data_IF_789736395075
#
_entry.id   IF_789736395075
#
_cell.length_a   1.000
_cell.length_b   1.000
_cell.length_c   1.000
_cell.angle_alpha   90.00
_cell.angle_beta   90.00
_cell.angle_gamma   90.00
#
_symmetry.space_group_name_H-M   'P 1'
#
loop_
_entity.id
_entity.type
_entity.pdbx_description
1 polymer ?
#
# COMPACT_ATOMS: atom_id res chain seq x y z
N UNK A 1 31.79 49.81 60.93
CA UNK A 1 31.43 50.16 59.49
C UNK A 1 31.70 48.27 59.55
N UNK A 2 30.78 47.44 59.74
CA UNK A 2 30.82 45.64 59.41
C UNK A 2 30.75 45.74 57.60
N UNK A 3 31.24 45.16 57.19
CA UNK A 3 31.27 44.58 56.13
C UNK A 3 30.17 43.09 55.79
N UNK A 4 29.23 43.46 55.62
CA UNK A 4 28.05 41.98 55.29
C UNK A 4 27.94 41.45 54.26
N UNK A 5 28.99 40.11 54.35
CA UNK A 5 29.63 39.12 53.24
C UNK A 5 28.24 38.42 53.04
N UNK A 6 28.32 38.76 51.97
CA UNK A 6 26.61 37.87 50.84
C UNK A 6 27.75 36.61 50.86
N UNK A 7 27.16 35.59 51.34
CA UNK A 7 27.41 34.05 51.07
C UNK A 7 26.71 34.05 49.68
N UNK A 8 27.36 33.52 48.98
CA UNK A 8 27.05 32.96 47.42
C UNK A 8 26.40 31.66 48.05
N UNK A 9 24.85 31.45 47.47
CA UNK A 9 24.70 30.64 47.53
C UNK A 9 25.16 30.14 46.00
N UNK A 10 25.16 28.44 46.19
CA UNK A 10 25.93 27.79 45.23
C UNK A 10 24.94 26.89 44.77
N UNK A 11 24.36 27.28 43.45
CA UNK A 11 22.87 26.87 43.33
C UNK A 11 23.48 25.13 42.62
N UNK A 12 23.37 24.37 43.73
CA UNK A 12 23.44 23.33 43.39
C UNK A 12 22.51 22.78 42.56
N UNK A 13 22.67 22.60 40.87
CA UNK A 13 21.82 22.26 39.80
C UNK A 13 21.16 20.93 40.64
N UNK A 14 19.86 20.85 40.70
CA UNK A 14 19.56 19.57 40.70
C UNK A 14 19.27 18.69 39.88
N UNK A 15 20.40 17.70 39.73
CA UNK A 15 20.70 17.28 38.69
C UNK A 15 19.41 16.06 39.07
N UNK A 16 19.19 15.69 39.75
CA UNK A 16 17.72 14.58 40.10
C UNK A 16 16.50 15.42 39.37
N UNK A 17 16.40 16.38 39.37
CA UNK A 17 15.36 17.38 39.16
C UNK A 17 14.94 17.06 37.30
N UNK A 18 16.17 17.26 36.70
CA UNK A 18 16.56 17.32 35.64
C UNK A 18 16.52 16.04 34.91
N UNK A 19 17.09 14.75 35.39
CA UNK A 19 16.99 13.79 35.38
C UNK A 19 15.44 13.20 34.97
N UNK A 20 14.96 13.28 36.60
CA UNK A 20 13.24 13.20 36.27
C UNK A 20 12.55 13.95 34.89
N UNK A 21 12.78 15.07 34.35
CA UNK A 21 11.93 15.93 33.20
C UNK A 21 12.23 14.87 32.16
N UNK A 22 13.59 14.51 32.04
CA UNK A 22 14.27 13.75 30.68
C UNK A 22 13.43 12.17 30.85
N UNK A 23 13.49 11.70 31.35
CA UNK A 23 12.92 10.43 31.79
C UNK A 23 11.32 10.40 31.36
N UNK A 24 10.46 11.40 31.48
CA UNK A 24 9.38 11.82 31.14
C UNK A 24 9.23 12.45 29.81
N UNK A 25 10.39 13.12 29.37
CA UNK A 25 9.87 13.30 28.22
C UNK A 25 10.54 12.95 27.01
N UNK A 26 11.43 11.95 26.95
CA UNK A 26 11.83 10.76 26.04
C UNK A 26 11.01 9.95 25.31
N UNK A 27 10.12 9.24 26.47
CA UNK A 27 8.77 8.26 26.37
C UNK A 27 8.02 9.56 25.50
N UNK A 28 7.20 10.32 26.22
CA UNK A 28 6.45 11.19 25.32
C UNK A 28 6.99 11.83 24.05
N UNK A 29 8.09 12.30 23.99
CA UNK A 29 8.72 12.13 22.24
C UNK A 29 8.83 10.99 21.32
N UNK A 30 8.64 9.95 21.95
CA UNK A 30 9.27 8.42 21.31
C UNK A 30 7.82 8.42 20.68
N UNK A 31 6.83 8.42 21.58
CA UNK A 31 5.12 8.07 21.47
C UNK A 31 5.09 8.99 20.86
N UNK A 32 5.29 10.08 20.55
CA UNK A 32 4.28 11.22 19.52
C UNK A 32 5.18 11.31 18.35
N UNK A 33 6.31 10.66 17.82
CA UNK A 33 6.74 10.64 16.58
C UNK A 33 6.18 8.56 16.06
N UNK A 34 6.07 8.18 17.01
CA UNK A 34 5.56 7.04 16.64
C UNK A 34 3.94 7.25 15.64
N UNK A 35 3.20 8.36 16.54
CA UNK A 35 1.85 8.84 15.70
C UNK A 35 2.46 9.66 14.66
N UNK A 36 3.46 10.27 13.99
CA UNK A 36 3.46 10.95 12.81
C UNK A 36 3.55 10.42 11.56
N UNK A 37 3.30 8.39 11.29
CA UNK A 37 3.14 7.97 10.48
C UNK A 37 1.75 8.78 10.19
N UNK A 38 1.23 9.89 9.99
CA UNK A 38 0.51 10.20 9.60
C UNK A 38 0.25 9.98 7.85
N UNK A 39 -0.86 8.64 7.72
CA UNK A 39 -1.13 8.39 6.67
C UNK A 39 -1.00 9.76 5.51
N UNK A 40 -0.18 9.95 4.25
CA UNK A 40 -0.46 11.45 3.66
C UNK A 40 -1.09 10.48 2.43
N UNK A 41 -2.71 10.70 2.65
CA UNK A 41 -3.64 10.43 1.76
C UNK A 41 -3.08 11.54 0.58
N UNK A 42 -2.44 11.46 -0.22
CA UNK A 42 -2.45 11.78 -1.58
C UNK A 42 -3.86 11.66 -2.74
N UNK A 43 -4.66 12.68 -2.29
CA UNK A 43 -6.00 12.47 -2.89
C UNK A 43 -5.28 13.31 -4.17
N UNK A 44 -4.59 12.37 -5.20
CA UNK A 44 -4.45 12.63 -6.21
C UNK A 44 -5.69 12.28 -7.20
N UNK A 45 -6.72 13.58 -7.52
CA UNK A 45 -7.74 13.59 -8.10
C UNK A 45 -7.49 13.06 -9.18
N UNK A 46 -8.35 12.31 -10.01
CA UNK A 46 -7.76 11.83 -11.61
C UNK A 46 -8.29 12.72 -12.24
N UNK A 47 -7.43 13.52 -13.30
CA UNK A 47 -7.90 13.83 -14.40
C UNK A 47 -7.55 12.89 -15.26
N UNK A 48 -9.39 12.66 -15.91
CA UNK A 48 -9.86 12.26 -16.72
C UNK A 48 -8.42 12.00 -18.14
N UNK A 49 -7.56 11.27 -18.07
CA UNK A 49 -6.90 11.08 -19.54
C UNK A 49 -6.34 9.17 -19.73
N UNK A 50 -6.89 8.58 -20.48
CA UNK A 50 -7.08 7.68 -20.73
C UNK A 50 -5.28 7.14 -20.39
N UNK A 51 -5.64 5.95 -18.99
CA UNK A 51 -4.88 5.55 -18.76
C UNK A 51 -3.20 4.76 -18.68
N UNK A 52 -3.17 4.75 -19.98
CA UNK A 52 -2.00 4.20 -20.36
C UNK A 52 -0.83 5.18 -21.33
N UNK A 53 -0.70 6.09 -20.75
CA UNK A 53 0.29 7.44 -20.96
C UNK A 53 1.09 7.89 -20.08
N UNK A 54 0.40 7.60 -18.18
CA UNK A 54 1.03 8.33 -17.05
C UNK A 54 2.25 6.92 -16.69
N UNK A 55 2.12 5.65 -17.00
CA UNK A 55 2.92 4.81 -16.49
C UNK A 55 4.11 5.12 -16.79
N UNK A 56 5.16 6.42 -17.18
CA UNK A 56 6.34 6.70 -17.88
C UNK A 56 7.09 6.99 -16.94
N UNK A 57 6.73 7.13 -15.46
CA UNK A 57 7.71 6.88 -14.59
C UNK A 57 7.97 5.40 -14.13
N UNK A 58 9.28 4.50 -13.96
CA UNK A 58 9.49 3.90 -13.77
C UNK A 58 9.48 2.68 -11.82
N UNK A 59 8.27 3.17 -11.35
CA UNK A 59 8.02 3.12 -10.68
C UNK A 59 6.34 2.86 -9.85
N UNK A 60 6.04 1.81 -11.28
CA UNK A 60 4.52 1.23 -10.79
C UNK A 60 4.56 0.17 -9.35
N UNK A 61 3.52 0.68 -8.86
CA UNK A 61 3.10 0.34 -7.34
C UNK A 61 1.74 -0.41 -7.77
N UNK A 62 1.92 -1.97 -8.05
CA UNK A 62 0.80 -2.22 -9.11
C UNK A 62 -0.71 -3.07 -7.61
N UNK A 63 -1.42 -2.23 -8.15
CA UNK A 63 -2.83 -2.84 -6.77
C UNK A 63 -3.84 -3.67 -7.68
N UNK A 64 -3.96 -4.85 -6.71
CA UNK A 64 -5.50 -5.15 -7.41
C UNK A 64 -6.36 -5.57 -5.91
N UNK A 65 -7.31 -4.94 -6.54
CA UNK A 65 -8.81 -4.56 -5.62
C UNK A 65 -9.69 -5.68 -5.56
N UNK A 66 -9.81 -6.37 -4.57
CA UNK A 66 -11.42 -7.18 -5.02
C UNK A 66 -12.31 -6.83 -4.41
N UNK A 67 -13.62 -6.08 -5.52
CA UNK A 67 -14.18 -5.97 -5.24
C UNK A 67 -15.66 -7.25 -5.32
N UNK A 68 -16.64 -6.79 -4.57
CA UNK A 68 -17.97 -8.08 -4.76
C UNK A 68 -18.41 -7.80 -6.14
N UNK A 69 -17.77 -7.30 -7.16
CA UNK A 69 -18.70 -7.48 -8.33
C UNK A 69 -17.38 -7.58 -9.41
N UNK A 70 -16.57 -7.13 -9.00
CA UNK A 70 -15.71 -6.40 -10.08
C UNK A 70 -13.55 -7.23 -9.15
N UNK A 71 -12.52 -7.42 -9.81
CA UNK A 71 -11.32 -6.60 -9.86
C UNK A 71 -11.03 -5.42 -10.48
N UNK A 72 -10.21 -4.52 -9.35
CA UNK A 72 -10.11 -3.28 -9.79
C UNK A 72 -8.72 -3.32 -9.90
N UNK A 73 -8.06 -3.38 -11.03
CA UNK A 73 -6.60 -3.76 -11.76
C UNK A 73 -5.68 -1.81 -11.65
N UNK A 74 -5.00 -1.34 -10.87
CA UNK A 74 -4.29 -0.26 -11.17
C UNK A 74 -2.88 -0.06 -10.87
N UNK A 75 -2.42 1.49 -10.89
CA UNK A 75 -1.45 2.02 -10.47
C UNK A 75 -1.79 2.47 -8.66
N UNK A 76 -1.05 2.26 -7.47
CA UNK A 76 -0.85 3.21 -6.85
C UNK A 76 -1.25 4.95 -6.72
N UNK A 77 -0.31 4.72 -7.77
CA UNK A 77 -0.03 6.55 -7.71
C UNK A 77 -0.23 6.92 -9.37
N UNK A 78 -0.82 6.29 -10.44
CA UNK A 78 -1.09 6.57 -11.41
C UNK A 78 -2.66 6.16 -11.56
N UNK A 79 -3.25 5.37 -10.22
CA UNK A 79 -4.82 5.04 -10.97
C UNK A 79 -5.06 3.99 -11.15
N UNK A 80 -6.46 3.98 -11.48
CA UNK A 80 -7.01 2.81 -12.53
C UNK A 80 -6.46 2.62 -13.62
N UNK A 81 -6.51 0.93 -13.87
CA UNK A 81 -5.83 0.76 -15.23
C UNK A 81 -6.89 -0.21 -16.32
N UNK A 82 -7.43 -1.30 -15.21
CA UNK A 82 -8.42 -1.40 -15.36
C UNK A 82 -9.60 -2.27 -14.81
N UNK A 83 -11.03 -2.17 -14.34
CA UNK A 83 -11.76 -2.81 -14.50
C UNK A 83 -12.52 -4.36 -14.94
N UNK A 84 -12.60 -5.16 -14.18
CA UNK A 84 -12.72 -6.37 -14.77
C UNK A 84 -13.86 -6.75 -13.94
N UNK A 85 -15.03 -7.10 -14.78
CA UNK A 85 -16.17 -7.60 -13.87
C UNK A 85 -16.37 -9.54 -13.56
N UNK A 86 -16.65 -9.38 -12.57
CA UNK A 86 -16.85 -11.31 -12.26
C UNK A 86 -18.13 -11.60 -13.40
N UNK A 87 -17.16 -13.16 -13.52
CA UNK A 87 -17.96 -13.68 -14.18
C UNK A 87 -19.06 -14.60 -13.40
N UNK A 88 -20.03 -15.04 -13.94
CA UNK A 88 -21.16 -16.02 -13.13
C UNK A 88 -20.33 -17.35 -12.03
N UNK A 89 -19.19 -17.23 -12.56
CA UNK A 89 -18.12 -18.58 -11.36
C UNK A 89 -16.99 -17.56 -10.81
N UNK A 90 -17.50 -16.25 -10.75
CA UNK A 90 -16.34 -15.43 -9.28
C UNK A 90 -15.85 -14.63 -10.52
N UNK A 91 -14.32 -14.33 -9.83
CA UNK A 91 -13.43 -13.61 -10.33
C UNK A 91 -12.87 -13.80 -12.01
N UNK A 92 -12.69 -12.76 -12.80
CA UNK A 92 -12.38 -13.40 -14.02
C UNK A 92 -10.58 -13.33 -13.62
N UNK A 93 -9.67 -14.37 -13.70
CA UNK A 93 -9.01 -14.49 -13.19
C UNK A 93 -7.63 -14.45 -14.33
N UNK A 94 -8.46 -14.89 -15.43
CA UNK A 94 -8.17 -14.93 -17.00
C UNK A 94 -7.79 -13.75 -17.74
N UNK A 95 -8.64 -12.95 -17.83
CA UNK A 95 -8.69 -11.26 -17.94
C UNK A 95 -7.73 -10.99 -17.20
N UNK A 96 -7.78 -11.11 -15.75
CA UNK A 96 -6.68 -10.51 -14.61
C UNK A 96 -5.51 -10.89 -15.07
N UNK A 97 -4.76 -12.26 -15.56
CA UNK A 97 -3.27 -12.48 -15.93
C UNK A 97 -3.13 -12.33 -17.34
N UNK A 98 -3.94 -11.77 -18.44
CA UNK A 98 -3.58 -11.13 -19.74
C UNK A 98 -3.59 -9.74 -19.44
N UNK A 99 -4.04 -9.21 -18.42
CA UNK A 99 -3.77 -7.43 -18.36
C UNK A 99 -2.36 -7.86 -17.56
N UNK A 100 -2.04 -8.65 -16.59
CA UNK A 100 -0.82 -8.41 -15.88
C UNK A 100 0.12 -8.68 -16.93
N UNK A 101 0.16 -9.73 -17.87
CA UNK A 101 1.37 -10.32 -18.68
C UNK A 101 1.64 -9.22 -19.59
N UNK A 102 0.46 -7.44 -19.57
CA UNK A 102 0.76 -6.81 -20.45
C UNK A 102 1.42 -5.48 -19.68
N UNK A 103 0.78 -5.59 -18.29
CA UNK A 103 2.11 -4.81 -17.78
C UNK A 103 2.76 -5.45 -17.21
N UNK A 104 3.52 -6.86 -17.32
CA UNK A 104 5.05 -7.35 -17.02
C UNK A 104 5.94 -7.08 -18.25
N UNK A 105 5.44 -6.52 -19.13
CA UNK A 105 6.29 -6.65 -20.77
C UNK A 105 6.55 -5.25 -20.59
N UNK A 106 6.07 -4.25 -19.74
CA UNK A 106 6.31 -2.97 -19.71
C UNK A 106 6.88 -2.59 -18.77
N UNK A 107 7.32 -3.38 -17.37
CA UNK A 107 7.57 -3.23 -16.00
C UNK A 107 8.82 -4.57 -15.89
N UNK A 108 9.30 -5.37 -16.56
CA UNK A 108 9.99 -6.77 -16.64
C UNK A 108 10.62 -6.77 -14.92
N UNK A 109 11.59 -6.16 -14.72
CA UNK A 109 12.24 -5.99 -13.30
C UNK A 109 11.38 -6.28 -11.95
N UNK A 110 10.11 -5.25 -12.44
CA UNK A 110 9.38 -5.32 -11.06
C UNK A 110 8.53 -6.77 -10.52
N UNK A 111 8.61 -7.22 -9.27
CA UNK A 111 7.97 -8.27 -9.05
C UNK A 111 7.19 -8.38 -7.96
N UNK A 112 6.79 -7.03 -7.15
CA UNK A 112 5.94 -6.62 -6.14
C UNK A 112 4.36 -6.52 -6.90
N UNK A 113 3.80 -6.58 -6.24
CA UNK A 113 2.13 -6.62 -6.43
C UNK A 113 1.42 -6.23 -5.04
N UNK A 114 0.48 -5.66 -4.69
CA UNK A 114 -0.34 -5.84 -3.78
C UNK A 114 -1.42 -5.83 -3.53
N UNK A 115 -2.26 -6.75 -3.18
CA UNK A 115 -3.52 -7.53 -3.45
C UNK A 115 -4.70 -6.47 -2.41
N UNK A 116 -5.69 -5.86 -2.39
CA UNK A 116 -6.34 -5.27 -1.68
C UNK A 116 -8.21 -5.87 -1.66
N UNK A 117 -8.55 -6.67 -0.28
CA UNK A 117 -9.79 -7.29 -0.40
C UNK A 117 -10.33 -6.40 0.42
N UNK A 118 -11.71 -6.56 0.12
CA UNK A 118 -12.54 -6.34 1.27
C UNK A 118 -13.17 -7.09 2.82
N UNK A 119 -13.76 -6.56 3.78
CA UNK A 119 -13.67 -7.56 4.80
C UNK A 119 -14.33 -8.79 4.72
N UNK A 120 -15.74 -8.92 3.13
CA UNK A 120 -16.29 -9.95 3.29
C UNK A 120 -15.81 -10.69 2.15
N UNK A 121 -14.87 -10.05 1.72
CA UNK A 121 -13.73 -11.36 0.50
C UNK A 121 -13.52 -12.95 1.30
N UNK A 122 -14.08 -13.49 0.13
CA UNK A 122 -13.78 -15.05 0.93
C UNK A 122 -12.40 -15.31 0.66
N UNK A 123 -11.84 -16.35 1.49
CA UNK A 123 -10.24 -16.71 1.34
C UNK A 123 -10.19 -17.34 0.23
N UNK A 124 -11.13 -18.27 -0.41
CA UNK A 124 -10.86 -18.77 -1.66
C UNK A 124 -10.86 -17.88 -3.05
N UNK A 125 -11.41 -16.83 -2.93
CA UNK A 125 -11.26 -15.72 -4.03
C UNK A 125 -9.83 -14.74 -3.81
N UNK A 126 -9.40 -14.85 -2.54
CA UNK A 126 -8.38 -14.35 -2.32
C UNK A 126 -7.21 -14.79 -3.07
N UNK A 127 -7.28 -16.93 -2.41
CA UNK A 127 -5.90 -17.31 -3.16
C UNK A 127 -5.86 -17.20 -4.91
N UNK A 128 -7.28 -17.49 -5.02
CA UNK A 128 -7.54 -17.79 -6.61
C UNK A 128 -6.95 -15.84 -7.60
N UNK A 129 -7.01 -15.55 -6.72
CA UNK A 129 -6.48 -13.54 -7.29
C UNK A 129 -5.06 -14.00 -6.72
N UNK A 130 -4.87 -14.24 -5.99
CA UNK A 130 -3.23 -14.08 -5.77
C UNK A 130 -2.25 -15.32 -6.99
N UNK A 131 -2.66 -16.43 -6.68
CA UNK A 131 -2.32 -17.37 -7.62
C UNK A 131 -1.87 -16.79 -9.27
N UNK A 132 -3.35 -16.44 -9.72
CA UNK A 132 -3.35 -15.67 -10.93
C UNK A 132 -2.14 -14.15 -11.13
N UNK A 133 -2.08 -13.63 -10.32
CA UNK A 133 -1.00 -12.59 -9.90
C UNK A 133 0.43 -13.26 -10.02
N UNK A 134 0.37 -14.16 -9.27
CA UNK A 134 1.91 -14.46 -9.01
C UNK A 134 2.18 -15.38 -10.04
N UNK A 135 1.46 -16.17 -11.39
CA UNK A 135 2.14 -16.75 -12.15
C UNK A 135 1.18 -17.04 -13.40
N UNK A 136 1.91 -17.03 -14.65
CA UNK A 136 0.52 -17.30 -15.87
C UNK A 136 1.15 -18.84 -16.19
N UNK A 137 0.16 -19.27 -17.26
CA UNK A 137 0.55 -20.32 -17.85
C UNK A 137 1.03 -19.42 -19.76
N UNK A 138 1.69 -19.60 -20.44
CA UNK A 138 2.23 -19.12 -21.24
C UNK A 138 2.90 -20.36 -22.15
N UNK A 139 1.78 -20.36 -23.53
CA UNK A 139 2.32 -21.64 -24.34
C UNK A 139 3.86 -21.37 -25.47
N UNK A 140 4.73 -21.90 -25.12
CA UNK A 140 6.02 -21.14 -25.92
C UNK A 140 6.23 -22.57 -26.77
N UNK A 141 5.69 -22.62 -28.16
CA UNK A 141 5.54 -23.71 -29.60
C UNK A 141 4.88 -24.87 -28.55
N UNK A 142 5.16 -25.73 -28.63
CA UNK A 142 4.33 -27.52 -28.08
C UNK A 142 4.08 -27.65 -26.73
N UNK A 143 4.72 -26.35 -26.03
CA UNK A 143 5.25 -26.88 -24.30
C UNK A 143 3.96 -25.11 -23.36
N UNK A 144 3.13 -25.65 -22.57
CA UNK A 144 2.75 -24.76 -21.65
C UNK A 144 4.36 -24.79 -20.08
N UNK A 145 4.53 -23.53 -20.22
CA UNK A 145 5.74 -23.04 -19.53
C UNK A 145 4.93 -21.97 -18.73
N UNK A 146 4.86 -22.36 -16.98
CA UNK A 146 4.55 -21.42 -16.12
C UNK A 146 5.77 -20.43 -16.05
N UNK A 147 5.09 -19.14 -16.59
CA UNK A 147 5.98 -17.80 -16.60
C UNK A 147 5.67 -17.14 -15.22
N UNK A 148 6.64 -16.36 -14.22
CA UNK A 148 6.39 -15.89 -13.41
C UNK A 148 5.91 -14.34 -13.64
N UNK A 149 4.96 -13.92 -12.51
CA UNK A 149 4.35 -12.24 -12.89
C UNK A 149 5.26 -11.55 -11.65
N UNK A 150 4.36 -11.64 -11.09
CA UNK A 150 4.59 -10.81 -9.72
C UNK A 150 4.52 -11.99 -7.99
N UNK A 151 5.67 -12.55 -8.08
CA UNK A 151 6.01 -13.48 -7.04
C UNK A 151 5.88 -12.71 -5.51
N UNK A 152 5.68 -11.56 -5.76
CA UNK A 152 5.96 -10.96 -4.78
C UNK A 152 4.77 -10.20 -4.21
N UNK A 153 3.47 -10.93 -3.41
CA UNK A 153 2.96 -10.29 -2.99
C UNK A 153 2.39 -9.62 -1.47
N UNK A 154 2.21 -8.57 -1.57
CA UNK A 154 1.25 -8.03 -0.73
C UNK A 154 0.20 -8.25 0.16
N UNK A 155 -0.67 -8.40 0.93
CA UNK A 155 -1.73 -8.39 1.18
C UNK A 155 -2.21 -7.46 2.24
N UNK A 156 -3.80 -7.05 1.73
CA UNK A 156 -4.06 -5.50 2.86
C UNK A 156 -5.80 -5.27 2.79
N UNK A 157 -6.38 -4.27 3.42
CA UNK A 157 -7.68 -3.92 3.33
C UNK A 157 -7.86 -2.88 2.55
N UNK A 158 -8.90 -3.65 1.74
CA UNK A 158 -9.60 -2.49 0.73
C UNK A 158 -10.65 -1.92 1.50
N UNK A 159 -10.55 0.14 1.21
CA UNK A 159 -11.79 0.43 1.30
C UNK A 159 -12.40 0.28 0.99
N UNK A 160 -14.06 0.10 1.85
CA UNK A 160 -15.26 -0.62 1.32
C UNK A 160 -15.90 0.12 0.62
N UNK A 161 -16.24 -0.13 -0.67
CA UNK A 161 -17.16 0.73 -1.61
C UNK A 161 -18.31 1.20 -1.32
N UNK A 162 -18.55 2.57 -1.03
CA UNK A 162 -19.60 2.71 -0.88
C UNK A 162 -20.45 2.85 -2.39
N UNK A 163 -21.15 2.19 -1.85
CA UNK A 163 -22.50 2.04 -3.39
C UNK A 163 -22.85 2.71 -3.76
N UNK A 164 -22.12 3.97 -4.87
CA UNK A 164 -23.46 5.34 -5.39
C UNK A 164 -24.81 4.91 -5.31
N UNK A 165 -25.33 5.15 -3.81
CA UNK A 165 -27.10 5.21 -4.37
C UNK A 165 -27.26 6.13 -6.47
N UNK A 166 -26.97 5.52 -6.95
CA UNK A 166 -27.74 6.31 -8.46
C UNK A 166 -29.42 6.77 -8.00
N UNK A 167 -29.41 7.62 -8.00
CA UNK A 167 -30.98 8.07 -8.39
C UNK A 167 -31.04 7.48 -9.91
#
# INVERSE_FOLDING_TARGET
MAIKRLRKHHAQLEITAFLNLIVVLVPFLLSTTVFTRLSVLDLSLPAQSSGVEQLKTNNLQLEVVIRPDALEIGDRIGGLIERVPNTATGPDVRRLGDILREVKKQFPDKAEATVLAEPNTSYEMLIRVMDAMRSTHQVEGAKIVRAELFPQISVGDAPISVKGKGS
#
